data_IF_011903698510
#
_entry.id   IF_011903698510
#
_cell.length_a   1.000
_cell.length_b   1.000
_cell.length_c   1.000
_cell.angle_alpha   90.00
_cell.angle_beta   90.00
_cell.angle_gamma   90.00
#
_symmetry.space_group_name_H-M   'P 1'
#
loop_
_entity.id
_entity.type
_entity.pdbx_description
1 polymer ?
#
# COMPACT_ATOMS: atom_id res chain seq x y z
N UNK A 1 5.67 5.80 -12.34
CA UNK A 1 3.87 5.74 -11.32
C UNK A 1 2.96 4.54 -12.66
N UNK A 2 2.63 4.55 -13.23
CA UNK A 2 1.73 3.94 -14.35
C UNK A 2 2.44 1.91 -14.40
N UNK A 3 4.19 1.99 -14.87
CA UNK A 3 4.26 1.02 -14.43
C UNK A 3 4.36 -0.03 -13.93
N UNK A 4 4.52 0.81 -12.44
CA UNK A 4 4.22 0.08 -10.91
C UNK A 4 2.83 -0.42 -10.73
N UNK A 5 1.94 0.22 -11.15
CA UNK A 5 0.30 0.27 -11.44
C UNK A 5 0.24 -0.58 -11.96
N UNK A 6 0.60 -1.80 -12.99
CA UNK A 6 0.20 -2.71 -13.98
C UNK A 6 1.23 -4.07 -13.55
N UNK A 7 2.15 -3.56 -12.87
CA UNK A 7 2.90 -4.71 -12.66
C UNK A 7 2.04 -5.65 -11.17
N UNK A 8 1.69 -4.46 -10.48
CA UNK A 8 0.65 -4.88 -9.32
C UNK A 8 -0.91 -5.35 -9.79
N UNK A 9 -0.88 -4.40 -10.86
CA UNK A 9 -2.43 -5.00 -11.52
C UNK A 9 -2.54 -6.69 -11.95
N UNK A 10 -1.35 -6.72 -12.54
CA UNK A 10 -1.06 -8.09 -12.73
C UNK A 10 -0.97 -9.63 -11.44
N UNK A 11 -0.82 -8.99 -10.38
CA UNK A 11 -1.16 -9.35 -8.69
C UNK A 11 -2.39 -8.84 -8.29
N UNK A 12 -2.96 -8.97 -8.71
CA UNK A 12 -4.41 -8.67 -8.08
C UNK A 12 -5.53 -9.52 -7.47
N UNK A 13 -5.21 -10.72 -7.92
CA UNK A 13 -5.63 -11.55 -6.94
C UNK A 13 -4.72 -11.47 -5.37
N UNK A 14 -3.80 -11.60 -5.29
CA UNK A 14 -3.29 -11.36 -4.08
C UNK A 14 -3.57 -10.15 -3.30
N UNK A 15 -4.04 -9.09 -3.63
CA UNK A 15 -4.85 -8.07 -3.03
C UNK A 15 -6.60 -8.54 -2.47
N UNK A 16 -6.82 -9.32 -3.24
CA UNK A 16 -8.18 -9.92 -2.64
C UNK A 16 -7.81 -11.07 -1.66
N UNK A 17 -6.81 -11.87 -1.98
CA UNK A 17 -6.62 -11.89 -0.80
C UNK A 17 -5.92 -11.82 0.58
N UNK A 18 -5.17 -11.15 0.19
CA UNK A 18 -4.81 -10.37 1.23
C UNK A 18 -5.87 -9.35 2.32
N UNK A 19 -6.80 -9.05 1.68
CA UNK A 19 -7.93 -8.26 2.11
C UNK A 19 -8.56 -9.58 3.14
N UNK A 20 -8.85 -10.81 3.22
CA UNK A 20 -9.23 -11.82 3.77
C UNK A 20 -8.07 -12.18 5.15
N UNK A 21 -6.98 -12.83 4.13
CA UNK A 21 -6.00 -12.77 5.17
C UNK A 21 -4.67 -12.29 5.40
N UNK A 22 -4.07 -11.20 5.99
CA UNK A 22 -2.76 -10.37 6.15
C UNK A 22 -1.65 -11.05 6.55
N UNK A 23 -0.88 -11.85 5.49
CA UNK A 23 -0.21 -12.56 5.32
C UNK A 23 0.89 -12.62 4.15
N UNK A 24 1.60 -12.98 4.42
CA UNK A 24 3.40 -12.63 3.67
C UNK A 24 2.88 -13.70 2.25
N UNK A 25 1.98 -14.54 2.55
CA UNK A 25 1.80 -15.28 1.02
C UNK A 25 1.06 -14.68 0.28
N UNK A 26 0.04 -13.74 0.69
CA UNK A 26 -0.51 -12.61 -0.24
C UNK A 26 0.52 -11.43 -0.07
N UNK A 27 1.52 -10.97 -0.07
CA UNK A 27 1.88 -10.01 -0.36
C UNK A 27 2.49 -9.67 -2.18
N UNK A 28 1.84 -8.20 -1.90
CA UNK A 28 2.37 -7.50 -2.98
C UNK A 28 3.83 -7.56 -3.79
N UNK A 29 4.31 -7.99 -4.73
CA UNK A 29 6.16 -7.71 -4.73
C UNK A 29 6.35 -7.04 -5.33
N UNK A 30 7.34 -6.28 -5.00
CA UNK A 30 7.62 -4.69 -5.03
C UNK A 30 9.01 -5.25 -6.45
N UNK A 31 9.38 -6.61 -6.59
CA UNK A 31 10.84 -6.34 -7.76
C UNK A 31 9.83 -7.16 -9.09
N UNK A 32 10.00 -6.63 -10.11
CA UNK A 32 9.51 -7.05 -11.11
C UNK A 32 10.67 -7.37 -12.29
N UNK A 33 10.50 -8.17 -13.23
CA UNK A 33 11.34 -8.38 -14.59
C UNK A 33 10.32 -7.16 -15.42
N UNK A 34 11.96 -6.76 -15.59
CA UNK A 34 12.10 -5.25 -16.56
C UNK A 34 11.23 -5.49 -17.88
N UNK A 35 11.11 -6.33 -18.54
CA UNK A 35 10.33 -6.61 -20.08
C UNK A 35 9.48 -6.69 -19.57
N UNK A 36 8.62 -7.49 -18.95
CA UNK A 36 7.12 -8.13 -18.85
C UNK A 36 6.35 -7.56 -17.48
N UNK A 37 7.10 -6.90 -16.41
CA UNK A 37 6.80 -6.67 -15.37
C UNK A 37 5.99 -7.68 -14.52
N UNK A 38 6.35 -8.93 -14.46
CA UNK A 38 5.98 -10.32 -13.69
C UNK A 38 6.99 -10.37 -12.30
N UNK A 39 5.94 -10.76 -11.54
CA UNK A 39 7.46 -11.13 -10.53
C UNK A 39 8.78 -11.95 -10.52
N UNK A 40 9.76 -11.79 -9.90
CA UNK A 40 11.28 -12.25 -10.33
C UNK A 40 11.05 -13.33 -9.29
N UNK A 41 10.46 -13.40 -8.23
CA UNK A 41 10.81 -14.22 -7.36
C UNK A 41 9.27 -15.06 -7.00
N UNK A 42 8.97 -16.53 -6.85
CA UNK A 42 8.41 -17.35 -6.22
C UNK A 42 7.62 -16.91 -4.65
N UNK A 43 6.74 -16.89 -4.80
CA UNK A 43 6.01 -16.42 -2.99
C UNK A 43 6.72 -17.19 -1.95
N UNK A 44 6.82 -18.52 -2.00
CA UNK A 44 7.94 -19.58 -1.12
C UNK A 44 8.77 -19.11 -0.90
N UNK A 45 10.01 -18.02 -1.83
CA UNK A 45 11.05 -17.75 -2.00
C UNK A 45 11.50 -16.31 -1.53
N UNK A 46 10.38 -15.53 -1.14
CA UNK A 46 10.55 -14.28 -1.29
C UNK A 46 8.98 -13.66 -0.27
N UNK A 47 9.58 -13.73 0.76
CA UNK A 47 8.44 -13.42 2.17
C UNK A 47 8.80 -12.45 2.56
N UNK A 48 8.33 -11.35 1.57
CA UNK A 48 8.29 -10.11 2.25
C UNK A 48 6.76 -9.37 2.04
N UNK A 49 6.18 -9.11 3.14
CA UNK A 49 5.29 -8.21 3.31
C UNK A 49 5.84 -6.68 3.33
N UNK A 50 5.75 -5.58 2.48
CA UNK A 50 6.31 -4.19 2.69
C UNK A 50 4.85 -3.91 3.03
N UNK A 51 4.65 -3.33 3.95
CA UNK A 51 3.42 -1.80 3.36
C UNK A 51 3.27 -0.76 3.10
N UNK A 52 4.97 -0.18 3.44
CA UNK A 52 5.41 0.89 3.36
C UNK A 52 6.05 1.30 1.63
N UNK A 53 5.77 0.40 0.96
CA UNK A 53 6.22 0.66 -0.37
C UNK A 53 5.07 0.91 -0.90
N UNK A 54 3.75 0.16 -0.72
CA UNK A 54 2.45 0.77 -1.15
C UNK A 54 1.89 1.39 -0.43
N UNK A 55 2.27 2.06 0.93
CA UNK A 55 1.79 3.30 1.13
C UNK A 55 2.46 4.56 0.58
N UNK A 56 3.68 4.16 -0.03
CA UNK A 56 4.93 5.22 -0.68
C UNK A 56 4.28 5.53 -1.87
N UNK A 57 3.54 4.26 -2.38
CA UNK A 57 3.13 4.76 -3.46
C UNK A 57 2.08 5.42 -3.75
N UNK A 58 0.99 5.30 -2.99
CA UNK A 58 -0.64 5.88 -3.04
C UNK A 58 0.17 7.44 -3.22
N UNK A 59 0.82 8.01 -1.75
CA UNK A 59 1.47 9.45 -1.53
C UNK A 59 1.68 9.91 -2.84
N UNK A 60 2.62 9.45 -3.65
CA UNK A 60 3.04 9.86 -5.11
C UNK A 60 2.29 9.71 -5.91
N UNK A 61 0.95 9.18 -6.04
CA UNK A 61 0.14 9.05 -6.98
C UNK A 61 -0.76 10.03 -6.36
N UNK A 62 -0.95 10.69 -5.15
CA UNK A 62 -1.92 12.14 -5.10
C UNK A 62 -1.27 12.90 -5.25
N UNK A 63 0.16 12.89 -5.18
CA UNK A 63 1.27 14.20 -5.18
C UNK A 63 0.94 14.34 -6.83
N UNK A 64 1.14 13.36 -7.48
CA UNK A 64 1.08 13.48 -8.71
C UNK A 64 -0.11 14.23 -9.82
N UNK A 65 -1.13 13.42 -9.18
CA UNK A 65 -2.45 13.78 -9.72
C UNK A 65 -2.92 15.25 -9.09
N UNK A 66 -2.60 15.68 -8.09
CA UNK A 66 -2.61 17.22 -7.11
C UNK A 66 -1.75 18.08 -8.12
N UNK A 67 -0.75 17.58 -8.49
CA UNK A 67 0.08 18.52 -9.63
C UNK A 67 -0.15 18.25 -11.01
N UNK A 68 -1.79 18.29 -11.43
CA UNK A 68 -2.31 17.98 -12.93
C UNK A 68 -1.92 16.94 -13.44
N UNK A 69 -0.94 16.20 -13.30
CA UNK A 69 -0.69 14.62 -13.39
C UNK A 69 -1.79 13.52 -13.95
N UNK A 70 -2.50 13.07 -15.05
CA UNK A 70 -3.38 12.10 -15.05
C UNK A 70 -2.19 10.82 -15.33
N UNK A 71 -2.56 9.60 -14.28
CA UNK A 71 -2.17 8.34 -14.03
C UNK A 71 -3.07 7.34 -14.24
N UNK A 72 -4.15 7.49 -13.83
CA UNK A 72 -5.04 7.23 -13.68
C UNK A 72 -6.22 7.13 -14.96
N UNK A 73 -6.44 6.10 -15.75
CA UNK A 73 -7.40 6.22 -17.11
C UNK A 73 -8.74 5.74 -16.84
N UNK A 74 -8.80 4.72 -16.44
CA UNK A 74 -9.56 3.74 -16.48
C UNK A 74 -10.58 3.49 -15.04
N UNK A 75 -11.95 3.12 -14.90
CA UNK A 75 -12.68 2.72 -13.50
C UNK A 75 -12.42 1.42 -13.21
N UNK A 76 -11.54 0.32 -13.69
CA UNK A 76 -10.77 -0.23 -12.93
C UNK A 76 -9.41 -0.59 -12.71
N UNK A 77 -9.05 1.21 -13.01
CA UNK A 77 -7.82 1.38 -12.16
C UNK A 77 -7.96 2.32 -11.07
N UNK A 78 -8.73 3.04 -11.07
CA UNK A 78 -9.46 3.70 -10.30
C UNK A 78 -9.90 2.53 -8.89
N UNK A 79 -10.91 1.64 -9.33
CA UNK A 79 -11.53 0.46 -8.57
C UNK A 79 -10.06 -0.56 -8.14
N UNK A 80 -8.78 -0.71 -8.73
CA UNK A 80 -7.73 -1.32 -8.28
C UNK A 80 -7.05 -0.30 -7.29
N UNK A 81 -7.15 0.99 -7.33
CA UNK A 81 -6.46 1.73 -6.04
C UNK A 81 -7.18 1.93 -4.89
N UNK A 82 -8.49 1.81 -5.27
CA UNK A 82 -9.09 1.30 -3.90
C UNK A 82 -9.06 -0.02 -3.20
N UNK A 83 -8.77 -0.57 -4.02
CA UNK A 83 -7.90 -1.82 -3.42
C UNK A 83 -6.51 -2.53 -2.71
N UNK A 84 -5.92 -0.92 -3.17
CA UNK A 84 -4.61 -0.91 -2.44
C UNK A 84 -4.77 -0.05 -0.75
N UNK A 85 -5.84 0.48 -1.02
CA UNK A 85 -6.08 1.71 0.45
C UNK A 85 -6.63 0.45 1.03
N UNK A 86 -7.57 0.06 0.44
CA UNK A 86 -8.04 -1.38 1.98
C UNK A 86 -6.88 -2.29 1.65
N UNK A 87 -5.68 -1.94 1.32
CA UNK A 87 -4.79 -3.10 1.39
C UNK A 87 -4.09 -2.44 2.99
N UNK A 88 -3.67 -1.57 2.66
CA UNK A 88 -3.06 -0.57 3.61
C UNK A 88 -3.59 -0.02 5.06
N UNK A 89 -5.13 -0.23 4.88
CA UNK A 89 -5.85 0.26 6.28
C UNK A 89 -5.38 -1.18 7.27
N UNK A 90 -5.12 -2.24 7.05
CA UNK A 90 -5.08 -2.75 7.99
C UNK A 90 -3.03 -2.98 8.32
N UNK A 91 -2.74 -2.14 8.56
CA UNK A 91 -1.22 -2.03 8.73
C UNK A 91 -0.96 -1.92 10.49
N UNK A 92 -1.87 -1.21 10.73
CA UNK A 92 -1.89 -1.01 12.53
C UNK A 92 -1.80 -2.56 13.16
N UNK A 93 -2.09 -3.38 12.33
CA UNK A 93 -2.20 -4.78 13.09
C UNK A 93 -1.63 -5.87 12.45
N UNK A 94 -0.53 -5.73 11.55
CA UNK A 94 -0.60 -6.78 10.17
C UNK A 94 1.24 -6.75 10.46
N UNK A 95 2.09 -7.48 10.87
CA UNK A 95 3.33 -7.76 11.03
C UNK A 95 3.73 -7.63 9.84
N UNK A 96 4.62 -6.88 8.77
CA UNK A 96 5.45 -6.53 8.18
C UNK A 96 7.29 -6.98 8.33
N UNK A 97 7.72 -6.66 7.17
CA UNK A 97 9.70 -6.78 7.17
C UNK A 97 10.08 -5.01 6.82
N UNK A 98 9.07 -4.38 6.90
CA UNK A 98 9.15 -3.08 6.84
C UNK A 98 10.74 -2.70 5.44
N UNK A 99 11.06 -1.24 5.86
CA UNK A 99 11.74 -0.71 4.66
C UNK A 99 13.01 -1.53 4.20
N UNK A 100 13.36 -2.72 5.23
CA UNK A 100 14.83 -3.42 5.26
C UNK A 100 14.83 -5.20 4.55
N UNK A 101 13.48 -5.22 4.11
CA UNK A 101 13.09 -6.65 3.71
C UNK A 101 13.37 -7.51 4.38
N UNK A 102 13.92 -7.22 5.76
CA UNK A 102 14.42 -8.29 6.74
C UNK A 102 13.52 -8.42 7.97
N UNK A 103 13.03 -7.37 8.50
CA UNK A 103 12.64 -7.43 10.12
C UNK A 103 13.62 -6.78 10.55
N UNK A 104 14.00 -7.26 12.06
CA UNK A 104 15.36 -6.66 12.72
C UNK A 104 16.20 -7.34 12.43
N UNK A 105 17.61 -7.16 12.52
CA UNK A 105 18.08 -8.14 13.44
C UNK A 105 18.80 -8.68 14.45
N UNK A 106 17.59 -8.65 15.04
CA UNK A 106 17.50 -8.95 16.66
C UNK A 106 16.44 -9.71 16.51
N UNK A 107 15.53 -9.77 15.67
CA UNK A 107 14.33 -11.01 15.36
C UNK A 107 14.35 -11.87 14.43
N UNK A 108 15.58 -12.05 14.11
CA UNK A 108 16.36 -13.48 12.82
C UNK A 108 15.38 -12.92 11.05
N UNK A 109 15.16 -11.74 10.59
CA UNK A 109 14.34 -11.71 9.85
C UNK A 109 12.77 -12.37 10.41
N UNK A 110 11.92 -12.60 11.19
CA UNK A 110 10.45 -12.68 11.73
C UNK A 110 10.03 -11.10 11.52
N UNK A 111 8.88 -11.76 10.99
CA UNK A 111 8.12 -9.94 10.82
C UNK A 111 7.71 -9.26 11.89
N UNK A 112 7.42 -8.01 12.39
CA UNK A 112 7.13 -6.89 13.32
C UNK A 112 6.54 -5.54 12.59
N UNK A 113 5.52 -5.49 13.19
CA UNK A 113 5.11 -4.20 13.83
C UNK A 113 5.44 -3.23 13.41
N UNK A 114 6.15 -1.99 12.70
CA UNK A 114 7.04 -1.45 12.24
C UNK A 114 5.98 0.18 12.15
N UNK A 115 6.92 0.86 12.97
CA UNK A 115 6.50 2.16 13.37
C UNK A 115 6.69 2.96 11.79
N UNK A 116 7.33 2.94 11.10
CA UNK A 116 7.18 3.24 9.65
C UNK A 116 6.41 2.63 8.81
N UNK A 117 6.11 1.49 8.57
CA UNK A 117 4.84 1.38 7.91
C UNK A 117 4.09 0.80 8.32
N UNK A 118 3.48 1.63 9.78
CA UNK A 118 2.33 2.37 10.35
C UNK A 118 2.55 3.93 10.04
N UNK A 119 2.97 4.39 10.50
CA UNK A 119 3.40 5.87 9.38
C UNK A 119 3.31 6.30 8.35
N UNK A 120 3.61 5.13 7.36
CA UNK A 120 3.58 5.59 5.82
C UNK A 120 2.00 5.25 5.62
N UNK A 121 1.37 4.04 6.38
CA UNK A 121 0.07 4.02 6.03
C UNK A 121 -1.00 5.13 6.40
N UNK A 122 -0.77 5.28 7.69
CA UNK A 122 -1.92 6.92 8.12
C UNK A 122 -1.20 8.05 7.16
N UNK A 123 -0.11 8.29 6.81
CA UNK A 123 0.38 9.48 5.57
C UNK A 123 -0.46 9.03 4.53
N UNK A 124 -0.30 7.98 3.61
CA UNK A 124 -1.32 7.72 2.93
C UNK A 124 -2.79 7.61 2.51
N UNK A 125 -3.18 6.96 4.04
CA UNK A 125 -4.57 7.06 4.18
C UNK A 125 -5.38 8.33 4.15
N UNK A 126 -4.73 9.58 4.84
CA UNK A 126 -4.22 10.71 5.19
C UNK A 126 -4.73 11.65 4.01
N UNK A 127 -3.59 11.00 2.75
CA UNK A 127 -3.72 12.11 1.52
C UNK A 127 -4.50 11.59 0.33
N UNK A 128 -4.90 10.25 0.37
CA UNK A 128 -5.82 9.69 -0.71
C UNK A 128 -7.64 9.96 -0.09
N UNK A 129 -7.74 10.06 1.11
CA UNK A 129 -9.03 10.02 1.40
C UNK A 129 -10.26 11.53 0.66
N UNK A 130 -10.80 10.91 -0.25
CA UNK A 130 -11.66 11.80 -1.11
C UNK A 130 -10.76 12.58 -1.68
N UNK A 131 -9.96 12.20 -2.73
CA UNK A 131 -8.90 12.38 -3.60
C UNK A 131 -9.69 11.46 -4.61
N UNK A 132 -10.14 12.75 -6.02
CA UNK A 132 -10.80 11.92 -7.04
C UNK A 132 -9.50 12.04 -8.39
N UNK A 133 -8.93 10.85 -8.46
CA UNK A 133 -8.16 10.13 -9.48
C UNK A 133 -7.93 10.56 -10.64
N UNK A 134 -8.81 11.05 -11.11
CA UNK A 134 -9.39 12.21 -12.34
C UNK A 134 -9.12 13.66 -12.36
N UNK A 135 -8.68 14.00 -11.17
CA UNK A 135 -8.24 15.00 -10.63
C UNK A 135 -9.37 15.87 -10.51
N UNK A 136 -9.44 17.22 -10.55
CA UNK A 136 -10.51 17.96 -10.22
C UNK A 136 -12.12 18.27 -11.28
N UNK A 137 -11.78 18.03 -12.40
CA UNK A 137 -12.73 17.61 -13.24
C UNK A 137 -13.56 15.94 -13.45
N UNK A 138 -13.12 14.97 -12.76
CA UNK A 138 -12.97 13.76 -12.52
C UNK A 138 -14.96 13.57 -12.10
N UNK A 139 -15.35 12.60 -12.04
CA UNK A 139 -16.45 12.10 -11.81
C UNK A 139 -16.58 11.74 -10.40
N UNK A 140 -17.94 11.90 -9.55
CA UNK A 140 -18.11 11.25 -8.15
C UNK A 140 -17.12 9.60 -8.07
N UNK A 141 -17.47 8.49 -9.08
CA UNK A 141 -17.02 7.36 -8.91
C UNK A 141 -15.40 7.18 -9.36
N UNK A 142 -14.68 8.13 -9.37
CA UNK A 142 -13.26 8.58 -9.34
C UNK A 142 -12.64 8.70 -8.32
N UNK A 143 -13.43 8.93 -7.07
CA UNK A 143 -13.14 9.56 -5.59
C UNK A 143 -12.89 7.77 -4.78
N UNK A 144 -11.54 8.23 -4.25
CA UNK A 144 -11.41 6.99 -3.38
C UNK A 144 -11.67 7.18 -1.69
N UNK A 145 -11.97 6.44 -0.99
CA UNK A 145 -12.63 6.94 0.10
C UNK A 145 -11.60 5.56 1.04
N UNK A 146 -11.35 5.95 2.40
CA UNK A 146 -10.75 5.46 3.45
C UNK A 146 -11.78 4.96 4.68
N UNK A 147 -11.43 4.11 5.57
CA UNK A 147 -12.58 3.41 6.36
C UNK A 147 -11.74 4.71 7.53
N UNK A 148 -12.46 5.34 7.60
CA UNK A 148 -12.30 5.99 8.96
C UNK A 148 -11.46 5.14 10.63
N UNK A 149 -12.20 4.36 10.23
CA UNK A 149 -11.92 3.74 12.03
C UNK A 149 -10.53 2.96 11.88
N UNK A 150 -10.36 2.52 10.77
CA UNK A 150 -8.96 1.75 10.21
C UNK A 150 -8.21 3.20 10.19
N UNK A 151 -8.67 4.37 9.80
CA UNK A 151 -7.51 4.85 9.62
C UNK A 151 -6.89 6.13 11.25
N UNK A 152 -8.10 6.24 12.07
CA UNK A 152 -8.00 6.07 13.39
C UNK A 152 -7.64 4.82 14.31
N UNK A 153 -7.13 3.66 14.02
CA UNK A 153 -6.38 2.79 14.47
C UNK A 153 -5.00 2.73 14.19
N UNK A 154 -4.92 3.48 13.20
CA UNK A 154 -3.30 3.29 12.48
C UNK A 154 -2.84 4.64 13.34
N UNK A 155 -3.26 5.83 13.17
CA UNK A 155 -3.10 6.55 14.45
C UNK A 155 -2.78 6.59 15.39
N UNK A 156 -3.66 5.84 15.83
CA UNK A 156 -3.64 5.50 17.00
C UNK A 156 -2.14 4.96 17.77
N UNK A 157 -1.81 3.73 17.07
CA UNK A 157 -0.82 2.94 17.61
C UNK A 157 0.23 3.63 17.11
N UNK A 158 0.52 4.07 15.98
CA UNK A 158 1.38 5.24 15.36
C UNK A 158 1.87 5.90 16.03
N UNK A 159 1.02 6.79 17.00
CA UNK A 159 1.28 7.52 18.38
C UNK A 159 1.65 6.83 19.58
N UNK A 160 1.15 5.65 19.50
CA UNK A 160 1.95 4.66 20.81
C UNK A 160 3.16 4.36 20.53
N UNK A 161 3.47 4.25 19.86
CA UNK A 161 5.22 3.88 19.11
C UNK A 161 6.11 4.97 18.70
N UNK A 162 5.50 6.14 19.13
CA UNK A 162 6.48 7.28 18.89
C UNK A 162 6.77 7.06 20.56
N UNK A 163 8.07 7.20 20.59
CA UNK A 163 8.91 7.47 22.15
C UNK A 163 8.12 8.97 22.26
N UNK A 164 7.64 9.01 23.84
CA UNK A 164 6.83 10.09 24.25
C UNK A 164 8.63 10.84 25.49
N UNK A 165 9.11 11.61 25.18
CA UNK A 165 10.24 12.62 25.60
C UNK A 165 9.04 13.20 27.04
#
# INVERSE_FOLDING_TARGET
MRGILECWIKQSHKVELFKQRQCSAHALHCKFHLHTGEEIYSDDKFNHLQIDVISIYIIFLVQMITSGLQIIYTQDEVAFVQNLVYYVERAYRTPDYGMWERGSKYNDGTPEIHASSIGMAKSALEAINGCNLFGEKGASWSVVYVDIDAHNRNRSIFETMLLRE
#
